data_IF_845978112679
#
_entry.id   IF_845978112679
#
_cell.length_a   1.000
_cell.length_b   1.000
_cell.length_c   1.000
_cell.angle_alpha   90.00
_cell.angle_beta   90.00
_cell.angle_gamma   90.00
#
_symmetry.space_group_name_H-M   'P 1'
#
loop_
_entity.id
_entity.type
_entity.pdbx_description
1 polymer ?
#
# COMPACT_ATOMS: atom_id res chain seq x y z
N UNK A 1 -7.92 -22.51 24.86
CA UNK A 1 -7.45 -21.23 25.67
C UNK A 1 -7.69 -20.30 24.91
N UNK A 2 -8.68 -19.11 25.63
CA UNK A 2 -9.01 -18.20 24.74
C UNK A 2 -8.07 -16.85 25.06
N UNK A 3 -6.98 -16.89 24.13
CA UNK A 3 -5.87 -15.68 24.90
C UNK A 3 -6.47 -14.75 24.39
N UNK A 4 -6.88 -12.98 25.04
CA UNK A 4 -7.02 -12.30 24.80
C UNK A 4 -6.09 -11.33 24.83
N UNK A 5 -5.87 -10.53 23.57
CA UNK A 5 -4.80 -9.74 23.41
C UNK A 5 -5.34 -8.63 23.60
N UNK A 6 -4.77 -7.48 24.22
CA UNK A 6 -5.05 -5.90 23.97
C UNK A 6 -4.19 -5.35 22.89
N UNK A 7 -4.37 -4.52 21.77
CA UNK A 7 -3.52 -3.79 21.71
C UNK A 7 -3.91 -1.85 21.81
N UNK A 8 -3.12 -1.58 22.26
CA UNK A 8 -2.58 -0.09 22.54
C UNK A 8 -2.65 0.65 20.92
N UNK A 9 -3.43 0.95 19.88
CA UNK A 9 -3.06 1.36 18.89
C UNK A 9 -1.94 2.83 19.33
N UNK A 10 -1.15 2.48 18.19
CA UNK A 10 -0.09 3.84 18.18
C UNK A 10 0.87 4.04 19.49
N UNK A 11 0.75 2.94 20.13
CA UNK A 11 1.80 2.64 21.60
C UNK A 11 3.11 3.21 21.31
N UNK A 12 3.79 2.83 19.87
CA UNK A 12 5.09 3.11 19.95
C UNK A 12 5.29 4.29 18.67
N UNK A 13 4.22 4.30 17.82
CA UNK A 13 4.36 5.31 16.62
C UNK A 13 3.67 6.69 16.86
N UNK A 14 3.03 6.86 17.76
CA UNK A 14 2.28 8.02 18.13
C UNK A 14 0.57 7.39 18.03
N UNK A 15 -0.28 8.32 19.19
CA UNK A 15 -2.00 7.86 18.54
C UNK A 15 -2.53 8.52 17.37
N UNK A 16 -1.94 9.61 16.84
CA UNK A 16 -2.06 10.51 16.01
C UNK A 16 -1.83 9.43 14.33
N UNK A 17 -3.00 10.11 14.05
CA UNK A 17 -2.98 9.35 12.50
C UNK A 17 -1.95 9.19 11.77
N UNK A 18 -1.58 10.83 11.50
CA UNK A 18 -0.03 11.08 10.70
C UNK A 18 0.81 11.71 11.59
N UNK A 19 2.26 11.20 11.13
CA UNK A 19 2.97 12.02 11.82
C UNK A 19 4.28 11.43 11.08
N UNK A 20 5.57 12.16 10.95
CA UNK A 20 6.61 12.28 10.66
C UNK A 20 6.45 10.43 10.00
N UNK A 21 7.14 10.10 11.26
CA UNK A 21 7.64 8.05 11.39
C UNK A 21 6.64 7.60 10.48
N UNK A 22 5.14 7.36 10.61
CA UNK A 22 4.32 7.04 9.65
C UNK A 22 4.18 7.35 8.10
N UNK A 23 4.48 8.78 8.23
CA UNK A 23 4.94 8.96 6.70
C UNK A 23 6.05 8.55 5.76
N UNK A 24 6.65 8.39 6.45
CA UNK A 24 8.05 8.07 6.07
C UNK A 24 7.78 6.28 5.64
N UNK A 25 7.64 5.45 6.42
CA UNK A 25 7.23 4.42 6.08
C UNK A 25 5.82 4.05 5.56
N UNK A 26 5.09 5.15 5.13
CA UNK A 26 4.42 4.83 4.21
C UNK A 26 4.63 5.04 2.79
N UNK A 27 5.51 5.79 2.85
CA UNK A 27 5.93 6.30 1.36
C UNK A 27 6.79 5.01 1.03
N UNK A 28 8.13 4.64 2.03
CA UNK A 28 8.32 3.32 1.84
C UNK A 28 7.82 1.99 1.66
N UNK A 29 6.73 2.08 2.15
CA UNK A 29 6.14 0.56 2.10
C UNK A 29 5.29 0.48 0.41
N UNK A 30 5.06 1.93 0.06
CA UNK A 30 4.15 2.06 -0.75
C UNK A 30 4.80 1.33 -2.03
N UNK A 31 6.42 1.08 -2.07
CA UNK A 31 7.06 1.21 -3.40
C UNK A 31 8.05 -0.81 -3.17
N UNK A 32 8.39 -0.45 -1.43
CA UNK A 32 8.75 -2.01 -1.29
C UNK A 32 7.85 -3.00 -1.33
N UNK A 33 6.31 -3.23 -0.81
CA UNK A 33 5.57 -3.98 -0.76
C UNK A 33 5.57 -4.51 -2.18
N UNK A 34 4.65 -4.10 -3.01
CA UNK A 34 4.22 -4.20 -4.40
C UNK A 34 6.12 -4.48 -5.12
N UNK A 35 7.06 -4.60 -4.75
CA UNK A 35 8.13 -4.60 -5.44
C UNK A 35 8.40 -6.20 -4.89
N UNK A 36 8.69 -6.39 -3.53
CA UNK A 36 8.69 -7.30 -2.89
C UNK A 36 7.88 -8.84 -2.67
N UNK A 37 6.89 -8.91 -3.36
CA UNK A 37 5.34 -9.69 -3.39
C UNK A 37 5.32 -9.83 -4.68
N UNK A 38 5.06 -8.99 -5.81
CA UNK A 38 4.66 -9.20 -7.21
C UNK A 38 5.93 -9.65 -8.03
N UNK A 39 5.82 -10.54 -8.70
CA UNK A 39 6.80 -11.00 -9.86
C UNK A 39 6.54 -9.96 -10.68
N UNK A 40 7.54 -9.57 -11.70
CA UNK A 40 8.02 -8.53 -12.58
C UNK A 40 6.43 -8.42 -13.51
N UNK A 41 6.50 -9.53 -14.08
CA UNK A 41 5.29 -9.05 -14.71
C UNK A 41 3.58 -8.86 -14.08
N UNK A 42 3.55 -9.12 -12.41
CA UNK A 42 2.49 -8.14 -12.43
C UNK A 42 2.71 -7.21 -11.79
N UNK A 43 3.69 -6.87 -11.71
CA UNK A 43 3.92 -5.35 -11.19
C UNK A 43 4.20 -4.38 -12.86
N UNK A 44 4.31 -5.04 -13.77
CA UNK A 44 3.99 -4.20 -15.06
C UNK A 44 2.73 -4.51 -15.24
N UNK A 45 1.75 -5.38 -15.17
CA UNK A 45 0.35 -5.35 -15.34
C UNK A 45 -0.20 -4.15 -14.43
N UNK A 46 0.02 -4.30 -13.56
CA UNK A 46 -0.59 -3.67 -12.38
C UNK A 46 0.31 -1.87 -12.16
N UNK A 47 0.72 -1.70 -13.13
CA UNK A 47 2.20 -0.35 -13.07
C UNK A 47 0.58 0.53 -13.07
N UNK A 48 0.19 0.59 -13.79
CA UNK A 48 -0.97 2.10 -13.77
C UNK A 48 -2.10 2.06 -12.41
N UNK A 49 -2.73 1.04 -11.91
CA UNK A 49 -3.11 1.25 -10.60
C UNK A 49 -2.12 1.84 -9.82
N UNK A 50 -1.13 1.38 -9.78
CA UNK A 50 -0.15 1.05 -8.18
C UNK A 50 0.62 3.07 -9.09
N UNK A 51 0.41 3.29 -9.81
CA UNK A 51 1.03 4.47 -10.20
C UNK A 51 0.09 5.83 -9.66
N UNK A 52 -1.15 5.20 -10.15
CA UNK A 52 -2.07 6.43 -9.23
C UNK A 52 -2.58 6.32 -8.32
N UNK A 53 -2.59 4.93 -7.16
CA UNK A 53 -2.70 5.25 -6.10
C UNK A 53 -1.02 5.39 -5.27
N UNK A 54 -0.20 5.98 -5.93
CA UNK A 54 0.89 6.09 -5.71
C UNK A 54 0.99 7.49 -5.71
N UNK A 55 0.27 8.18 -6.70
CA UNK A 55 0.12 9.95 -6.92
C UNK A 55 -0.94 10.41 -6.05
N UNK A 56 -2.09 9.42 -5.77
CA UNK A 56 -2.87 10.04 -4.87
C UNK A 56 -2.46 10.08 -3.78
N UNK A 57 -1.49 9.31 -3.26
CA UNK A 57 -1.10 9.20 -1.73
C UNK A 57 -0.15 10.51 -1.56
N UNK A 58 0.39 10.86 -2.91
CA UNK A 58 1.77 11.76 -2.62
C UNK A 58 0.54 13.03 -2.15
N UNK A 59 -0.25 13.15 -3.05
CA UNK A 59 -1.30 14.67 -2.96
C UNK A 59 -1.71 14.69 -1.10
N UNK A 60 -2.46 13.44 -0.94
CA UNK A 60 -2.92 13.01 0.44
C UNK A 60 -2.16 13.64 1.54
N UNK A 61 -0.83 13.05 1.17
CA UNK A 61 0.03 13.48 2.43
C UNK A 61 0.56 15.06 2.18
N UNK A 62 0.89 15.16 1.23
CA UNK A 62 0.94 16.98 0.93
C UNK A 62 0.46 17.74 1.53
N UNK A 63 -1.04 17.82 0.79
CA UNK A 63 -2.62 18.22 1.69
C UNK A 63 -2.29 18.38 3.35
N UNK A 64 -1.60 17.09 3.64
CA UNK A 64 -1.43 17.26 5.10
C UNK A 64 -0.11 17.76 5.61
N UNK A 65 0.85 18.56 4.68
CA UNK A 65 1.70 18.98 5.54
C UNK A 65 3.22 18.06 5.26
N UNK A 66 2.66 16.27 5.05
CA UNK A 66 4.05 15.43 5.22
C UNK A 66 4.54 15.46 4.09
N UNK A 67 4.81 16.22 3.21
CA UNK A 67 5.56 15.76 1.94
C UNK A 67 6.94 15.41 1.76
N UNK A 68 7.38 16.51 2.37
CA UNK A 68 9.16 15.74 2.82
C UNK A 68 9.22 13.83 3.31
N UNK A 69 8.88 13.96 4.30
CA UNK A 69 8.68 12.32 5.23
C UNK A 69 8.34 11.15 4.49
N UNK A 70 7.55 11.94 3.40
CA UNK A 70 6.85 10.84 2.53
C UNK A 70 7.95 10.32 1.14
N UNK A 71 8.20 11.27 0.67
CA UNK A 71 9.40 11.12 -0.49
C UNK A 71 10.82 11.36 0.26
N UNK A 72 10.86 11.28 1.61
CA UNK A 72 11.73 10.62 2.19
C UNK A 72 11.63 9.01 2.36
N UNK A 73 10.75 8.48 2.74
CA UNK A 73 10.75 7.51 2.87
C UNK A 73 10.48 6.59 1.37
N UNK A 74 9.89 7.09 0.28
CA UNK A 74 9.77 6.96 -1.23
C UNK A 74 11.36 6.38 -1.51
N UNK A 75 12.16 7.61 -1.22
CA UNK A 75 13.80 7.35 -1.60
C UNK A 75 14.55 5.94 -1.21
N UNK A 76 14.24 6.12 0.39
CA UNK A 76 14.80 5.12 1.18
C UNK A 76 14.05 3.93 0.59
N UNK A 77 13.03 3.46 0.06
CA UNK A 77 12.15 2.13 -1.26
C UNK A 77 13.53 2.11 -2.14
N UNK A 78 13.75 3.01 -2.89
CA UNK A 78 14.35 2.78 -4.08
C UNK A 78 16.34 2.32 -4.03
N UNK A 79 16.69 3.32 -2.35
CA UNK A 79 17.94 2.56 -2.33
C UNK A 79 17.97 1.31 -1.75
N UNK A 80 16.83 0.19 -1.26
CA UNK A 80 16.63 -0.63 -0.46
C UNK A 80 16.27 -1.73 -1.96
N UNK A 81 15.58 -1.30 -2.87
CA UNK A 81 15.50 -2.72 -3.92
C UNK A 81 16.57 -3.26 -4.14
N UNK A 82 17.74 -2.83 -4.74
CA UNK A 82 18.91 -3.65 -4.56
C UNK A 82 18.94 -4.32 -3.61
N UNK A 83 18.93 -4.99 -2.68
CA UNK A 83 19.13 -5.38 -1.41
C UNK A 83 17.45 -6.29 -1.22
N UNK A 84 16.40 -6.30 -1.89
CA UNK A 84 15.19 -6.70 -2.09
C UNK A 84 15.22 -8.08 -2.95
N UNK A 85 15.23 -9.08 -2.58
CA UNK A 85 15.16 -10.45 -3.10
C UNK A 85 13.76 -10.57 -3.35
N UNK A 86 13.36 -10.44 -4.76
CA UNK A 86 11.98 -10.72 -5.87
C UNK A 86 11.99 -11.74 -6.05
N UNK A 87 10.45 -12.47 -5.86
CA UNK A 87 9.99 -13.69 -6.29
C UNK A 87 10.01 -13.47 -7.95
N UNK A 88 10.40 -14.89 -8.27
CA UNK A 88 10.47 -15.30 -9.53
C UNK A 88 8.82 -15.06 -10.13
N UNK A 89 8.93 -15.26 -11.12
CA UNK A 89 7.46 -15.65 -12.34
C UNK A 89 7.70 -17.29 -12.23
N UNK A 90 6.59 -17.95 -11.80
CA UNK A 90 6.60 -19.38 -11.87
C UNK A 90 5.25 -19.74 -12.76
N UNK A 91 5.41 -20.09 -13.91
CA UNK A 91 4.14 -20.86 -14.63
C UNK A 91 3.37 -21.09 -14.27
N UNK A 92 3.56 -22.78 -13.60
CA UNK A 92 3.24 -23.17 -12.75
C UNK A 92 1.63 -22.53 -11.41
N UNK A 93 2.17 -21.31 -11.10
CA UNK A 93 1.08 -20.05 -10.04
C UNK A 93 0.29 -19.37 -10.73
N UNK A 94 0.22 -19.33 -12.68
CA UNK A 94 -0.08 -18.82 -13.09
C UNK A 94 -1.75 -18.24 -12.72
N UNK A 95 -2.60 -19.44 -12.69
CA UNK A 95 -3.74 -19.51 -12.08
C UNK A 95 -4.42 -18.86 -10.76
N UNK A 96 -3.14 -18.79 -9.94
CA UNK A 96 -3.27 -17.90 -8.68
C UNK A 96 -3.28 -16.96 -8.71
N UNK A 97 -1.82 -15.77 -9.63
CA UNK A 97 -1.89 -15.18 -10.28
C UNK A 97 -3.08 -14.29 -10.83
N UNK A 98 -3.82 -15.24 -11.85
CA UNK A 98 -5.07 -14.60 -12.35
C UNK A 98 -6.36 -14.58 -11.14
N UNK A 99 -6.14 -15.49 -10.47
CA UNK A 99 -7.47 -15.20 -9.24
C UNK A 99 -6.89 -13.89 -8.08
N UNK A 100 -5.40 -13.65 -8.54
CA UNK A 100 -5.01 -11.88 -7.18
C UNK A 100 -5.56 -10.90 -7.98
N UNK A 101 -5.56 -11.04 -9.09
CA UNK A 101 -6.06 -10.07 -10.15
C UNK A 101 -7.66 -9.71 -10.44
N UNK A 102 -8.11 -10.74 -10.19
CA UNK A 102 -9.49 -10.37 -10.27
C UNK A 102 -10.23 -10.27 -8.78
N UNK A 103 -9.19 -10.68 -7.40
CA UNK A 103 -10.04 -10.52 -6.31
C UNK A 103 -9.26 -8.41 -6.07
N UNK A 104 -8.06 -8.26 -7.06
CA UNK A 104 -7.12 -6.93 -6.13
C UNK A 104 -8.82 -5.68 -7.20
N UNK A 105 -9.52 -6.21 -8.49
CA UNK A 105 -9.84 -5.70 -9.19
C UNK A 105 -11.54 -5.61 -8.76
N UNK A 106 -11.41 -6.66 -7.94
CA UNK A 106 -13.10 -6.76 -6.89
C UNK A 106 -12.88 -5.94 -5.73
N UNK A 107 -11.82 -5.44 -4.90
CA UNK A 107 -11.87 -4.86 -3.96
C UNK A 107 -11.09 -3.43 -4.57
N UNK A 108 -11.00 -3.17 -5.69
CA UNK A 108 -10.86 -1.58 -5.83
C UNK A 108 -12.90 -1.21 -6.44
N UNK A 109 -13.56 -2.29 -6.98
CA UNK A 109 -14.97 -1.45 -7.01
C UNK A 109 -15.73 -2.13 -5.62
N UNK A 110 -15.33 -2.63 -4.57
CA UNK A 110 -16.04 -2.63 -3.26
C UNK A 110 -15.69 -1.75 -2.82
N UNK A 111 -14.56 -1.17 -2.53
CA UNK A 111 -13.98 0.11 -2.33
C UNK A 111 -14.80 0.97 -2.43
N UNK A 112 -14.98 1.43 -3.44
CA UNK A 112 -15.35 2.84 -4.60
C UNK A 112 -17.15 2.27 -3.92
N UNK A 113 -17.39 1.63 -3.87
CA UNK A 113 -18.72 1.49 -3.82
C UNK A 113 -19.07 1.77 -2.37
N UNK A 114 -18.12 1.42 -1.18
CA UNK A 114 -18.33 1.78 -0.20
C UNK A 114 -18.02 2.89 0.20
N UNK A 115 -16.95 3.75 -0.63
CA UNK A 115 -16.75 4.92 -0.35
C UNK A 115 -18.28 6.01 -0.75
N UNK A 116 -19.02 5.50 -1.80
CA UNK A 116 -19.94 5.96 -2.60
C UNK A 116 -21.66 5.84 -1.64
N UNK A 117 -21.61 4.76 -0.98
CA UNK A 117 -22.89 4.36 0.18
C UNK A 117 -22.67 5.30 1.29
N UNK A 118 -21.24 5.25 1.76
CA UNK A 118 -20.65 6.23 3.01
C UNK A 118 -20.78 7.98 3.14
N UNK A 119 -20.79 8.15 1.55
CA UNK A 119 -21.21 9.78 0.95
C UNK A 119 -22.20 10.03 1.29
N UNK A 120 -23.27 9.33 0.97
CA UNK A 120 -24.69 8.98 0.72
C UNK A 120 -25.46 9.11 2.49
N UNK A 121 -24.70 8.37 2.97
CA UNK A 121 -25.19 7.93 4.65
C UNK A 121 -25.22 8.88 5.71
N UNK A 122 -23.79 10.09 4.95
CA UNK A 122 -23.48 11.16 5.77
C UNK A 122 -24.48 12.32 5.85
N UNK A 123 -25.33 12.21 4.72
CA UNK A 123 -26.23 13.62 4.55
C UNK A 123 -27.44 12.80 4.83
#
# INVERSE_FOLDING_TARGET
PATKCYHICGATTGAVRYNEFKSVQSGRNSILLPYKNMPLGMLLLNFIPLALGYLLKILVFGLRGFWTPYIKGAREAFRAIPKVKKPKFRWRNLPHYALIELWLAADVFRYIGYRIMRFFKIR
#
